data_IF_103059962115
#
_entry.id   IF_103059962115
#
_cell.length_a   1.000
_cell.length_b   1.000
_cell.length_c   1.000
_cell.angle_alpha   90.00
_cell.angle_beta   90.00
_cell.angle_gamma   90.00
#
_symmetry.space_group_name_H-M   'P 1'
#
loop_
_entity.id
_entity.type
_entity.pdbx_description
1 polymer ?
#
# COMPACT_ATOMS: atom_id res chain seq x y z
N UNK A 1 27.11 -6.55 20.62
CA UNK A 1 27.07 -5.48 19.80
C UNK A 1 25.91 -5.36 19.36
N UNK A 2 25.50 -4.12 19.21
CA UNK A 2 24.03 -3.89 19.90
C UNK A 2 23.32 -4.04 18.27
N UNK A 3 21.88 -4.24 18.15
CA UNK A 3 20.80 -3.05 17.99
C UNK A 3 19.51 -4.03 18.41
N UNK A 4 18.76 -2.95 18.51
CA UNK A 4 16.94 -2.66 18.19
C UNK A 4 15.89 -2.53 19.34
N UNK A 5 15.61 -1.19 20.01
CA UNK A 5 14.73 -0.78 19.43
C UNK A 5 13.19 -1.00 19.74
N UNK A 6 12.82 -0.21 20.88
CA UNK A 6 11.39 0.26 21.35
C UNK A 6 11.04 1.49 21.62
N UNK A 7 9.86 1.92 20.97
CA UNK A 7 9.40 3.28 21.19
C UNK A 7 8.89 3.63 22.48
N UNK A 8 9.51 4.88 23.06
CA UNK A 8 8.73 5.54 24.61
C UNK A 8 7.99 7.40 23.70
N UNK A 9 6.64 6.55 24.08
CA UNK A 9 5.63 8.36 23.45
C UNK A 9 5.89 8.65 24.33
N UNK A 10 5.81 10.02 24.33
CA UNK A 10 5.91 11.34 25.16
C UNK A 10 4.07 11.39 26.17
N UNK A 11 4.16 10.45 27.25
CA UNK A 11 2.65 11.03 27.78
C UNK A 11 2.84 11.87 28.93
N UNK A 12 2.42 12.90 28.28
CA UNK A 12 2.04 14.57 29.34
C UNK A 12 0.78 14.01 29.76
N UNK A 13 0.58 13.11 31.20
CA UNK A 13 -0.45 13.25 32.43
C UNK A 13 0.41 13.01 33.48
N UNK A 14 0.00 13.67 34.96
CA UNK A 14 -0.51 14.50 35.25
C UNK A 14 -1.44 14.33 36.56
N UNK A 15 -0.20 14.25 37.58
CA UNK A 15 -0.79 14.32 39.29
C UNK A 15 -0.66 15.30 40.04
N UNK A 16 -1.80 15.40 40.36
CA UNK A 16 -2.14 16.41 41.66
C UNK A 16 -2.02 15.87 43.23
N UNK A 17 -1.92 16.69 44.15
CA UNK A 17 -2.75 16.72 45.09
C UNK A 17 -3.11 18.52 45.82
N UNK A 18 -4.25 18.55 45.25
CA UNK A 18 -4.94 19.99 45.94
C UNK A 18 -5.07 20.19 47.02
N UNK A 19 -4.34 21.35 47.44
CA UNK A 19 -5.58 22.23 48.56
C UNK A 19 -4.18 23.14 49.37
N UNK A 20 -4.69 24.55 49.14
CA UNK A 20 -5.83 25.63 49.62
C UNK A 20 -5.90 26.88 48.89
N UNK A 21 -6.29 27.82 48.76
CA UNK A 21 -6.34 29.11 48.75
C UNK A 21 -5.20 30.44 48.73
N UNK A 22 -4.79 30.93 47.54
CA UNK A 22 -4.50 32.17 48.11
C UNK A 22 -4.29 32.79 46.62
N UNK A 23 -5.21 34.03 46.73
CA UNK A 23 -5.44 35.06 46.06
C UNK A 23 -3.50 36.04 45.53
N UNK A 24 -4.44 36.74 44.10
CA UNK A 24 -4.01 37.55 43.51
C UNK A 24 -2.62 37.93 43.68
N UNK A 25 -1.52 38.14 42.53
CA UNK A 25 -0.37 38.48 41.63
C UNK A 25 -0.63 39.79 40.73
N UNK A 26 -0.20 40.53 41.45
CA UNK A 26 1.38 41.06 41.76
C UNK A 26 1.75 42.51 40.86
N UNK A 27 1.85 43.60 41.12
CA UNK A 27 2.13 44.70 40.67
C UNK A 27 2.01 46.08 41.17
N UNK A 28 1.93 46.50 42.08
CA UNK A 28 1.56 48.05 42.65
C UNK A 28 3.00 48.61 42.76
N UNK A 29 3.54 49.68 42.08
CA UNK A 29 4.20 50.56 42.38
C UNK A 29 4.55 51.08 43.86
N UNK A 30 5.81 50.89 44.45
CA UNK A 30 5.77 51.78 45.58
C UNK A 30 5.28 52.68 46.28
N UNK A 31 4.86 52.80 47.22
CA UNK A 31 4.16 53.96 47.89
C UNK A 31 5.12 54.40 48.93
N UNK A 32 5.92 55.75 48.70
CA UNK A 32 6.57 55.47 49.92
C UNK A 32 6.25 56.91 50.65
N UNK A 33 6.30 56.96 52.09
CA UNK A 33 5.89 58.14 52.80
C UNK A 33 4.61 59.21 52.40
N UNK A 34 3.97 58.90 53.85
CA UNK A 34 3.27 59.91 54.23
C UNK A 34 3.89 60.45 54.71
N UNK A 35 3.89 61.64 54.98
CA UNK A 35 4.40 62.55 56.06
C UNK A 35 3.33 63.80 56.42
N UNK A 36 2.54 63.57 57.32
CA UNK A 36 0.76 63.87 58.29
C UNK A 36 2.19 64.87 58.84
N UNK A 37 2.03 66.14 58.18
CA UNK A 37 1.54 67.53 58.67
C UNK A 37 0.50 68.49 58.14
N UNK A 38 -0.73 68.12 59.41
CA UNK A 38 -1.74 68.98 59.00
C UNK A 38 -1.27 70.03 60.30
N UNK A 39 -1.35 71.16 59.18
CA UNK A 39 -0.92 72.80 59.98
C UNK A 39 -2.21 73.47 59.84
N UNK A 40 -2.64 73.13 61.27
CA UNK A 40 -3.65 73.43 61.75
C UNK A 40 -3.32 75.17 61.79
N UNK A 41 -4.22 75.66 60.87
CA UNK A 41 -4.28 77.02 60.26
C UNK A 41 -4.73 78.02 61.32
N UNK A 42 -5.80 77.13 62.56
CA UNK A 42 -6.03 78.01 63.86
C UNK A 42 -5.60 77.49 65.33
N UNK A 43 -4.56 77.50 65.53
CA UNK A 43 -3.90 77.22 67.08
C UNK A 43 -4.05 78.13 67.70
N UNK A 44 -4.91 78.59 68.54
CA UNK A 44 -4.85 79.35 69.21
C UNK A 44 -4.32 79.67 70.41
N UNK A 45 -2.75 79.93 70.53
CA UNK A 45 -1.63 80.39 71.64
C UNK A 45 -2.39 81.30 72.55
N UNK A 46 -3.41 80.86 73.63
CA UNK A 46 -3.37 81.84 75.00
C UNK A 46 -2.11 81.27 75.82
N UNK A 47 -1.18 82.60 75.91
CA UNK A 47 -0.06 83.12 75.83
C UNK A 47 -0.57 83.75 77.13
N UNK A 48 -0.41 83.18 78.30
CA UNK A 48 0.14 84.02 79.65
C UNK A 48 0.63 85.37 79.33
N UNK A 49 0.18 86.54 79.60
CA UNK A 49 0.52 87.71 80.01
C UNK A 49 1.08 87.64 81.49
N UNK A 50 2.31 87.41 81.35
CA UNK A 50 2.99 87.90 82.96
C UNK A 50 3.89 89.42 82.54
N UNK A 51 3.31 89.99 82.71
CA UNK A 51 4.22 91.73 82.97
C UNK A 51 5.66 91.38 83.22
N UNK A 52 6.25 91.90 82.08
CA UNK A 52 8.34 91.85 82.84
C UNK A 52 7.93 92.90 82.27
N UNK A 53 8.05 94.16 83.34
CA UNK A 53 8.88 95.18 83.48
C UNK A 53 9.62 95.93 82.20
N UNK A 54 9.46 96.85 81.50
CA UNK A 54 9.82 97.53 80.46
C UNK A 54 11.31 97.92 80.32
N UNK A 55 11.66 96.72 79.61
CA UNK A 55 12.85 96.89 78.53
C UNK A 55 12.73 97.49 77.60
N UNK A 56 13.78 98.60 77.63
CA UNK A 56 13.76 98.88 76.09
C UNK A 56 14.13 97.91 74.56
N UNK A 57 14.13 96.72 75.18
CA UNK A 57 14.89 96.27 73.40
C UNK A 57 12.93 95.34 73.39
N UNK A 58 12.08 95.33 74.11
CA UNK A 58 11.13 94.14 74.31
C UNK A 58 9.72 95.29 73.37
N UNK A 59 9.83 95.88 73.68
CA UNK A 59 8.39 96.56 72.58
C UNK A 59 9.75 97.06 71.10
N UNK A 60 11.00 97.54 71.35
CA UNK A 60 11.74 96.88 69.88
C UNK A 60 11.46 96.66 69.41
N UNK A 61 11.48 94.97 70.02
CA UNK A 61 11.53 93.49 68.92
C UNK A 61 10.29 93.64 68.81
N UNK A 62 8.79 93.80 69.49
CA UNK A 62 7.73 93.71 69.29
C UNK A 62 7.23 94.50 67.50
N UNK A 63 7.91 95.98 67.81
CA UNK A 63 7.68 96.18 66.73
C UNK A 63 8.22 96.04 65.51
N UNK A 64 9.54 95.61 65.14
CA UNK A 64 10.22 95.16 64.73
C UNK A 64 9.77 93.97 63.97
N UNK A 65 8.88 92.79 64.85
CA UNK A 65 8.88 91.57 64.36
C UNK A 65 7.29 91.92 63.76
N UNK A 66 6.26 92.86 64.13
CA UNK A 66 5.25 93.40 63.68
C UNK A 66 5.10 93.88 62.18
N UNK A 67 6.70 94.76 62.39
CA UNK A 67 6.77 96.02 61.05
C UNK A 67 7.31 94.36 59.86
N UNK A 68 8.03 93.31 59.74
CA UNK A 68 8.56 92.48 59.42
C UNK A 68 7.15 91.79 58.82
N UNK A 69 6.10 91.45 60.08
CA UNK A 69 4.81 90.64 59.84
C UNK A 69 4.70 91.47 58.76
N UNK A 70 4.09 92.82 58.60
CA UNK A 70 3.19 93.79 57.83
C UNK A 70 3.88 93.66 56.75
N UNK A 71 5.27 93.92 55.98
CA UNK A 71 6.06 93.35 54.99
C UNK A 71 5.63 92.38 54.22
N UNK A 72 6.42 91.31 55.31
CA UNK A 72 6.06 90.04 54.54
C UNK A 72 3.85 89.57 54.05
N UNK A 73 3.28 90.30 54.69
CA UNK A 73 1.67 89.78 54.77
C UNK A 73 1.36 90.96 53.02
N UNK A 74 2.20 92.16 52.97
CA UNK A 74 2.41 93.25 51.89
C UNK A 74 3.15 92.94 50.94
N UNK A 75 4.13 91.60 50.93
CA UNK A 75 4.81 90.75 50.11
C UNK A 75 3.43 89.73 49.39
N UNK A 76 3.39 89.32 50.16
CA UNK A 76 1.94 87.87 50.26
C UNK A 76 1.16 88.31 49.33
N UNK A 77 0.26 89.52 49.81
CA UNK A 77 -0.62 90.23 49.20
C UNK A 77 -0.07 90.65 47.22
N UNK A 78 0.94 91.06 46.94
CA UNK A 78 1.56 91.79 45.95
C UNK A 78 1.74 90.51 44.94
N UNK A 79 2.30 89.41 45.74
CA UNK A 79 2.17 87.84 45.22
C UNK A 79 0.67 87.47 44.92
N UNK A 80 -0.27 87.64 45.50
CA UNK A 80 -1.90 86.66 45.36
C UNK A 80 -2.32 87.50 43.96
N UNK A 81 -1.85 89.04 44.21
CA UNK A 81 -2.17 90.37 43.42
C UNK A 81 -2.27 89.84 42.25
N UNK A 82 -0.48 89.07 42.12
CA UNK A 82 0.32 89.15 40.63
C UNK A 82 -0.70 87.52 40.10
N UNK A 83 -0.60 86.74 40.89
CA UNK A 83 -1.27 85.62 40.62
C UNK A 83 -2.53 85.92 40.07
N UNK A 84 -3.77 86.19 40.74
CA UNK A 84 -5.16 86.70 40.05
C UNK A 84 -5.09 87.38 38.81
N UNK A 85 -4.32 88.52 38.58
CA UNK A 85 -4.15 88.89 37.48
C UNK A 85 -3.28 87.91 35.87
N UNK A 86 -2.98 86.93 36.70
CA UNK A 86 -2.10 86.05 35.91
C UNK A 86 -3.18 84.78 35.36
N UNK A 87 -4.34 84.44 36.66
CA UNK A 87 -5.41 83.59 36.66
C UNK A 87 -6.18 84.56 35.46
N UNK A 88 -6.59 85.72 35.49
CA UNK A 88 -7.99 86.68 35.04
C UNK A 88 -7.08 86.42 33.24
N UNK A 89 -6.30 86.61 33.42
CA UNK A 89 -5.46 86.96 31.68
C UNK A 89 -5.59 85.20 31.37
N UNK A 90 -5.04 84.18 31.83
CA UNK A 90 -5.66 82.83 31.59
C UNK A 90 -7.05 82.76 31.15
N UNK A 91 -7.98 82.92 31.54
CA UNK A 91 -9.46 82.81 31.49
C UNK A 91 -9.66 83.43 30.74
N UNK A 92 -9.39 84.45 30.67
CA UNK A 92 -9.23 85.60 29.30
C UNK A 92 -9.14 84.93 27.99
N UNK A 93 -8.32 84.39 28.37
CA UNK A 93 -6.96 83.46 26.81
C UNK A 93 -8.10 82.81 26.92
N UNK A 94 -8.57 81.68 27.37
CA UNK A 94 -9.44 80.52 27.37
C UNK A 94 -10.92 80.69 26.68
N UNK A 95 -11.63 81.98 27.32
CA UNK A 95 -12.51 82.47 26.40
C UNK A 95 -12.35 82.66 25.08
N UNK A 96 -10.85 83.48 24.94
CA UNK A 96 -10.74 83.78 23.33
C UNK A 96 -10.60 82.32 22.16
N UNK A 97 -9.63 81.44 22.67
CA UNK A 97 -9.75 80.47 22.40
C UNK A 97 -11.08 79.93 21.89
N UNK A 98 -12.07 79.57 22.93
CA UNK A 98 -13.02 78.85 22.80
C UNK A 98 -14.16 79.73 21.45
N UNK A 99 -14.09 80.86 21.84
CA UNK A 99 -15.08 81.85 21.19
C UNK A 99 -14.43 82.05 19.26
N UNK A 100 -13.05 81.64 19.15
CA UNK A 100 -12.66 81.62 17.90
C UNK A 100 -12.44 80.09 17.57
N UNK A 101 -13.05 79.21 18.22
CA UNK A 101 -12.84 77.82 17.68
C UNK A 101 -14.38 77.33 17.10
N UNK A 102 -14.46 76.63 16.33
CA UNK A 102 -15.88 76.15 15.49
C UNK A 102 -16.63 75.12 15.99
N UNK A 103 -16.78 74.70 16.74
CA UNK A 103 -17.27 74.07 17.85
C UNK A 103 -18.84 74.75 18.41
N UNK A 104 -18.54 76.20 18.28
CA UNK A 104 -19.89 76.49 18.73
C UNK A 104 -20.56 77.63 17.67
N UNK A 105 -22.12 77.25 17.61
CA UNK A 105 -22.68 78.05 16.46
C UNK A 105 -22.35 79.65 16.82
N UNK A 106 -22.26 80.11 15.62
CA UNK A 106 -22.25 81.80 15.77
C UNK A 106 -23.25 82.54 16.38
N UNK A 107 -22.89 83.08 17.44
CA UNK A 107 -23.75 84.05 18.14
C UNK A 107 -24.88 83.25 19.76
N UNK A 108 -24.33 81.81 19.73
CA UNK A 108 -24.74 81.36 21.24
C UNK A 108 -23.62 81.09 21.88
N UNK A 109 -24.01 81.32 23.49
CA UNK A 109 -23.34 81.16 24.65
C UNK A 109 -23.33 79.45 24.76
N UNK A 110 -22.08 78.68 24.74
CA UNK A 110 -21.57 77.50 24.50
C UNK A 110 -22.25 76.84 26.09
N UNK A 111 -23.19 76.09 25.98
CA UNK A 111 -23.57 75.63 27.03
C UNK A 111 -22.15 74.45 27.85
N UNK A 112 -22.24 74.52 29.27
CA UNK A 112 -21.21 73.47 29.34
C UNK A 112 -21.22 72.28 29.45
N UNK A 113 -22.56 72.02 29.42
CA UNK A 113 -22.15 70.56 29.07
C UNK A 113 -22.18 69.64 27.54
N UNK A 114 -22.06 70.92 26.55
CA UNK A 114 -21.97 70.65 25.27
C UNK A 114 -20.20 70.44 24.69
N UNK A 115 -19.50 71.35 25.55
CA UNK A 115 -18.40 71.41 25.42
C UNK A 115 -17.85 70.03 26.33
N UNK A 116 -18.41 69.39 27.53
CA UNK A 116 -17.66 68.53 28.10
C UNK A 116 -18.58 67.27 27.57
N UNK A 117 -19.29 67.14 26.52
CA UNK A 117 -19.30 65.88 25.57
C UNK A 117 -18.62 66.16 24.38
N UNK A 118 -18.08 67.03 23.49
CA UNK A 118 -17.46 67.35 22.61
C UNK A 118 -15.34 67.04 23.57
N UNK A 119 -15.39 67.56 24.57
CA UNK A 119 -14.22 66.81 24.87
C UNK A 119 -14.07 65.64 25.54
N UNK A 120 -15.16 64.93 25.96
CA UNK A 120 -15.39 63.38 26.56
C UNK A 120 -15.46 62.75 24.41
N UNK A 121 -15.97 63.02 23.61
CA UNK A 121 -15.84 62.65 22.02
C UNK A 121 -14.68 62.72 21.42
N UNK A 122 -13.76 63.89 21.85
CA UNK A 122 -12.42 63.67 21.24
C UNK A 122 -11.50 63.05 21.94
N UNK A 123 -11.68 63.00 23.32
CA UNK A 123 -11.05 62.09 24.26
C UNK A 123 -11.57 60.38 23.66
N UNK A 124 -12.43 60.27 23.96
CA UNK A 124 -12.19 58.71 23.16
C UNK A 124 -12.16 58.63 21.36
N UNK A 125 -12.00 59.46 20.47
CA UNK A 125 -11.30 59.46 18.93
C UNK A 125 -9.89 59.50 19.79
N UNK A 126 -8.93 60.35 20.56
CA UNK A 126 -7.96 59.91 20.61
C UNK A 126 -7.57 58.86 21.21
N UNK A 127 -8.13 58.29 22.39
CA UNK A 127 -7.66 56.98 22.74
C UNK A 127 -8.02 55.79 21.78
N UNK A 128 -8.67 56.06 20.32
CA UNK A 128 -8.91 55.09 19.40
C UNK A 128 -7.61 55.45 19.07
N UNK A 129 -7.30 56.73 18.23
CA UNK A 129 -6.23 56.51 17.39
C UNK A 129 -4.97 56.11 17.69
N UNK A 130 -5.01 56.16 19.85
CA UNK A 130 -4.01 55.91 20.06
C UNK A 130 -3.46 54.39 20.21
N UNK A 131 -4.99 53.73 20.24
CA UNK A 131 -4.93 52.43 20.17
C UNK A 131 -4.49 51.69 18.95
N UNK A 132 -4.92 52.26 17.87
CA UNK A 132 -4.67 51.98 16.12
C UNK A 132 -3.29 52.13 16.07
N UNK A 133 -2.86 53.27 16.44
CA UNK A 133 -1.08 53.83 16.92
C UNK A 133 -0.50 52.46 17.30
N UNK A 134 -0.24 51.97 18.17
CA UNK A 134 -0.18 50.61 18.74
C UNK A 134 -0.21 49.70 18.24
N UNK A 135 -1.58 49.11 17.76
CA UNK A 135 -1.50 48.03 16.98
C UNK A 135 -0.88 48.36 15.66
N UNK A 136 -0.58 49.60 15.12
CA UNK A 136 0.52 49.49 13.75
C UNK A 136 2.08 49.19 13.90
N UNK A 137 2.32 49.67 15.31
CA UNK A 137 3.28 49.86 15.69
C UNK A 137 3.76 48.06 16.49
N UNK A 138 3.01 47.38 16.89
CA UNK A 138 3.08 45.99 16.56
C UNK A 138 3.22 45.52 15.59
N UNK A 139 2.30 45.23 15.25
CA UNK A 139 2.65 44.82 13.69
C UNK A 139 3.70 45.41 12.41
N UNK A 140 4.37 46.64 12.71
CA UNK A 140 5.84 46.72 11.98
C UNK A 140 6.96 45.70 12.28
N UNK A 141 6.82 45.97 14.18
CA UNK A 141 7.87 45.52 14.94
C UNK A 141 7.76 43.70 14.66
N UNK A 142 6.86 43.18 13.98
CA UNK A 142 6.24 41.58 13.52
C UNK A 142 6.89 41.37 12.27
N UNK A 143 7.20 42.55 11.61
CA UNK A 143 7.47 42.60 9.93
C UNK A 143 8.72 42.90 10.22
N UNK A 144 9.54 43.63 10.75
CA UNK A 144 11.12 43.70 11.18
C UNK A 144 11.61 42.14 11.52
N UNK A 145 11.01 41.17 12.46
CA UNK A 145 11.45 39.99 12.55
C UNK A 145 11.60 39.40 11.49
N UNK A 146 9.90 39.55 10.94
CA UNK A 146 9.96 37.89 10.08
C UNK A 146 10.89 38.55 8.81
N UNK A 147 11.06 39.84 8.44
CA UNK A 147 12.13 40.52 7.47
C UNK A 147 13.56 39.81 7.66
N UNK A 148 14.03 40.40 8.70
CA UNK A 148 15.29 39.44 9.48
C UNK A 148 15.37 38.09 9.30
N UNK A 149 14.50 37.29 9.77
CA UNK A 149 14.62 35.94 9.56
C UNK A 149 14.95 36.05 7.99
N UNK A 150 13.98 36.17 6.91
CA UNK A 150 13.93 35.67 5.55
C UNK A 150 15.27 36.00 4.95
N UNK A 151 15.70 37.04 5.72
CA UNK A 151 17.19 38.16 5.22
C UNK A 151 18.79 36.63 5.72
N UNK A 152 18.47 36.43 6.67
CA UNK A 152 19.26 35.35 7.31
C UNK A 152 19.12 34.05 6.63
N UNK A 153 17.61 33.41 6.13
CA UNK A 153 17.56 32.24 5.56
C UNK A 153 18.34 32.63 3.78
N UNK A 154 18.13 33.64 3.21
CA UNK A 154 18.46 34.19 2.16
C UNK A 154 19.63 34.04 2.12
N UNK A 155 20.81 33.89 3.77
CA UNK A 155 22.37 34.28 3.44
C UNK A 155 22.87 32.72 3.76
N UNK A 156 22.22 31.74 4.16
CA UNK A 156 22.24 30.74 4.35
C UNK A 156 22.21 30.17 3.34
N UNK A 157 21.17 29.96 2.38
CA UNK A 157 21.05 29.67 1.52
C UNK A 157 22.27 29.91 0.66
N UNK A 158 22.23 31.28 0.37
CA UNK A 158 23.72 32.05 -1.02
C UNK A 158 25.19 31.24 -0.21
N UNK A 159 25.29 31.05 0.99
CA UNK A 159 26.33 30.00 1.40
C UNK A 159 26.60 28.76 0.96
N UNK A 160 25.21 28.13 1.47
CA UNK A 160 25.21 26.71 0.69
C UNK A 160 25.70 26.28 -0.72
N UNK A 161 24.89 27.21 -1.63
CA UNK A 161 25.47 27.36 -3.05
C UNK A 161 26.71 27.49 -3.07
N UNK A 162 27.45 28.73 -2.29
CA UNK A 162 29.10 28.48 -2.70
C UNK A 162 29.95 27.49 -2.39
N UNK A 163 29.41 26.54 -1.22
CA UNK A 163 30.26 25.40 -1.00
C UNK A 163 29.52 24.59 -1.73
N UNK A 164 28.50 24.19 -2.12
CA UNK A 164 28.24 22.74 -3.58
C UNK A 164 28.92 23.65 -4.98
N UNK A 165 28.93 24.87 -5.44
CA UNK A 165 29.93 25.16 -6.11
C UNK A 165 31.27 24.68 -6.16
N UNK A 166 31.73 25.27 -4.35
CA UNK A 166 33.02 24.90 -4.47
C UNK A 166 33.53 23.17 -4.72
N UNK A 167 32.52 22.36 -4.16
CA UNK A 167 32.53 20.83 -4.35
C UNK A 167 32.39 20.23 -5.79
N UNK A 168 31.55 20.94 -6.37
CA UNK A 168 31.92 21.11 -7.74
C UNK A 168 32.96 21.43 -8.99
N UNK A 169 33.75 22.15 -8.36
CA UNK A 169 35.32 22.02 -8.90
C UNK A 169 36.32 20.99 -7.98
N UNK A 170 36.57 20.71 -9.15
CA UNK A 170 37.71 19.25 -9.20
C UNK A 170 38.72 19.99 -7.89
N UNK A 171 39.25 19.24 -7.18
CA UNK A 171 39.67 19.98 -5.87
C UNK A 171 41.53 20.61 -6.48
N UNK A 172 41.99 19.70 -7.61
CA UNK A 172 42.85 20.26 -8.19
C UNK A 172 43.00 19.87 -9.91
N UNK A 173 44.15 20.72 -10.39
CA UNK A 173 44.83 20.41 -11.97
C UNK A 173 45.06 18.79 -12.49
N UNK A 174 45.43 18.14 -11.13
CA UNK A 174 46.26 16.57 -11.04
C UNK A 174 44.87 16.00 -11.20
N UNK A 175 43.77 15.86 -10.76
CA UNK A 175 42.65 15.09 -10.12
C UNK A 175 41.77 15.50 -11.68
N UNK A 176 41.96 16.43 -12.30
CA UNK A 176 41.22 17.25 -13.41
C UNK A 176 42.04 15.68 -14.73
N UNK A 177 43.37 16.08 -14.55
CA UNK A 177 44.29 15.47 -15.12
C UNK A 177 44.73 13.69 -15.47
N UNK A 178 44.19 13.22 -14.01
CA UNK A 178 44.08 11.71 -13.97
C UNK A 178 42.46 11.30 -14.27
N UNK A 179 41.57 12.41 -14.43
CA UNK A 179 40.28 11.94 -14.74
C UNK A 179 40.32 12.31 -16.97
N UNK A 180 41.08 12.62 -17.05
CA UNK A 180 41.09 13.04 -18.59
C UNK A 180 42.31 12.14 -19.14
N UNK A 181 43.02 11.27 -18.57
CA UNK A 181 44.10 10.13 -18.41
C UNK A 181 42.77 9.30 -19.12
N UNK A 182 43.24 8.69 -20.36
CA UNK A 182 42.39 7.52 -21.08
C UNK A 182 42.81 6.24 -20.45
N UNK A 183 44.03 6.05 -19.80
CA UNK A 183 44.20 4.62 -19.28
C UNK A 183 43.84 4.60 -17.40
N UNK A 184 43.60 5.98 -16.81
CA UNK A 184 43.27 5.74 -15.57
C UNK A 184 41.61 5.26 -15.80
N UNK A 185 40.69 6.25 -16.38
CA UNK A 185 39.70 5.74 -16.93
C UNK A 185 39.38 4.45 -17.15
N UNK A 186 40.20 3.26 -17.68
CA UNK A 186 40.10 2.28 -18.21
C UNK A 186 40.25 1.60 -16.75
N UNK A 187 41.25 1.70 -16.21
CA UNK A 187 41.24 0.57 -14.53
C UNK A 187 40.68 1.15 -13.77
N UNK A 188 39.92 2.95 -13.62
CA UNK A 188 38.63 3.13 -13.28
C UNK A 188 37.12 2.21 -13.71
N UNK A 189 37.57 1.97 -14.87
CA UNK A 189 35.82 1.51 -15.21
C UNK A 189 36.15 0.11 -15.02
N UNK A 190 37.30 -1.03 -15.30
CA UNK A 190 37.71 -1.90 -14.44
C UNK A 190 37.40 -2.41 -13.17
N UNK A 191 38.48 -1.93 -12.51
CA UNK A 191 37.78 -1.71 -11.06
C UNK A 191 36.59 -1.34 -10.88
N UNK A 192 35.36 -0.51 -11.91
CA UNK A 192 34.12 -0.77 -10.79
C UNK A 192 33.08 -2.02 -11.50
N UNK A 193 33.58 -2.60 -12.92
CA UNK A 193 32.85 -4.20 -13.03
C UNK A 193 33.27 -4.71 -12.36
N UNK A 194 35.05 -5.06 -11.82
CA UNK A 194 34.67 -6.02 -11.21
C UNK A 194 34.47 -5.57 -9.73
N UNK A 195 34.18 -4.55 -8.98
CA UNK A 195 32.90 -4.41 -8.09
C UNK A 195 31.74 -4.83 -8.28
N UNK A 196 31.36 -4.27 -9.35
CA UNK A 196 29.71 -4.80 -9.54
C UNK A 196 30.35 -6.65 -9.48
N UNK A 197 30.93 -6.92 -10.05
CA UNK A 197 30.60 -8.67 -10.00
C UNK A 197 30.72 -8.95 -9.04
N UNK A 198 31.90 -8.61 -7.76
CA UNK A 198 32.03 -8.98 -6.45
C UNK A 198 30.60 -8.70 -5.52
N UNK A 199 30.14 -7.64 -5.92
CA UNK A 199 29.19 -7.28 -5.06
C UNK A 199 28.28 -8.32 -5.07
N UNK A 200 27.58 -9.02 -7.25
CA UNK A 200 26.76 -9.55 -7.16
C UNK A 200 26.95 -11.37 -6.66
N UNK A 201 28.78 -11.52 -6.68
CA UNK A 201 28.94 -12.80 -6.10
C UNK A 201 29.02 -12.73 -4.27
N UNK A 202 28.75 -11.72 -3.91
CA UNK A 202 28.75 -11.56 -2.30
C UNK A 202 27.24 -11.51 -2.41
N UNK A 203 25.95 -10.89 -3.10
CA UNK A 203 24.56 -11.61 -2.59
C UNK A 203 24.28 -13.01 -3.40
N UNK A 204 24.87 -13.37 -4.54
CA UNK A 204 24.71 -14.75 -4.76
C UNK A 204 25.20 -15.48 -3.76
N UNK A 205 26.15 -15.35 -3.01
CA UNK A 205 26.37 -16.25 -1.65
C UNK A 205 25.43 -15.83 -0.37
N UNK A 206 24.89 -14.85 -0.24
CA UNK A 206 23.91 -14.19 0.28
C UNK A 206 23.25 -15.10 0.71
N UNK A 207 22.17 -15.01 -0.93
CA UNK A 207 21.20 -15.66 -1.15
C UNK A 207 21.00 -17.21 -0.93
N UNK A 208 22.60 -18.23 -1.37
CA UNK A 208 22.84 -19.03 -1.10
C UNK A 208 23.05 -20.02 0.34
N UNK A 209 23.26 -19.05 1.41
CA UNK A 209 23.25 -18.89 2.54
C UNK A 209 21.88 -18.92 3.27
N UNK A 210 20.97 -18.06 2.91
CA UNK A 210 19.72 -17.66 2.94
C UNK A 210 18.59 -18.89 2.50
N UNK A 211 19.28 -19.46 1.80
CA UNK A 211 18.67 -20.72 0.84
C UNK A 211 19.16 -22.00 1.90
N UNK A 212 20.05 -22.25 2.49
CA UNK A 212 20.95 -23.58 2.85
C UNK A 212 20.01 -22.85 4.30
N UNK A 213 19.88 -21.91 4.96
CA UNK A 213 19.57 -22.35 6.38
C UNK A 213 17.48 -21.92 5.94
N UNK A 214 17.63 -22.92 4.95
CA UNK A 214 15.77 -23.35 5.00
C UNK A 214 15.74 -23.87 6.22
N UNK A 215 14.59 -23.16 6.34
CA UNK A 215 14.25 -24.13 8.20
C UNK A 215 12.51 -24.77 7.96
N UNK A 216 11.89 -25.94 7.56
CA UNK A 216 10.48 -26.31 7.03
C UNK A 216 9.94 -25.86 7.55
N UNK A 217 9.72 -24.90 8.82
CA UNK A 217 9.05 -24.07 9.79
C UNK A 217 8.81 -22.78 9.09
N UNK A 218 9.67 -22.06 8.54
CA UNK A 218 9.52 -20.37 8.04
C UNK A 218 8.11 -20.61 7.07
N UNK A 219 7.64 -19.74 7.31
CA UNK A 219 6.55 -19.24 5.84
C UNK A 219 7.21 -19.44 4.61
N UNK A 220 8.26 -19.16 3.89
CA UNK A 220 8.88 -19.67 2.83
C UNK A 220 9.11 -21.06 2.92
N UNK A 221 9.45 -21.68 3.65
CA UNK A 221 9.52 -22.98 3.76
C UNK A 221 8.64 -23.83 3.92
N UNK A 222 7.38 -23.35 4.66
CA UNK A 222 6.06 -23.99 4.55
C UNK A 222 5.71 -24.32 3.18
N UNK A 223 5.66 -23.08 2.17
CA UNK A 223 4.82 -22.42 0.99
C UNK A 223 5.97 -23.65 0.17
N UNK A 224 7.28 -23.62 -0.15
CA UNK A 224 8.03 -24.64 -0.45
C UNK A 224 8.03 -26.56 -0.20
N UNK A 225 7.66 -26.68 0.75
CA UNK A 225 7.38 -27.81 1.31
C UNK A 225 5.78 -27.95 0.48
N UNK A 226 5.09 -27.50 0.65
CA UNK A 226 3.07 -27.41 0.28
C UNK A 226 3.72 -28.06 -1.28
N UNK A 227 4.87 -26.63 -2.21
CA UNK A 227 4.39 -27.21 -3.19
C UNK A 227 5.37 -28.15 -4.01
N UNK A 228 6.12 -28.73 -3.36
CA UNK A 228 6.76 -30.08 -3.82
C UNK A 228 6.11 -31.36 -3.26
N UNK A 229 5.27 -31.24 -2.04
CA UNK A 229 3.98 -32.10 -1.73
C UNK A 229 3.11 -32.19 -3.49
N UNK A 230 2.55 -30.74 -3.54
CA UNK A 230 1.41 -30.72 -4.51
C UNK A 230 2.28 -31.54 -6.11
N UNK A 231 3.69 -31.24 -6.37
CA UNK A 231 4.03 -31.66 -7.19
C UNK A 231 4.78 -33.06 -7.24
N UNK A 232 4.76 -33.71 -5.90
CA UNK A 232 4.72 -35.10 -6.24
C UNK A 232 3.58 -36.06 -6.13
N UNK A 233 2.52 -35.10 -5.51
CA UNK A 233 1.18 -35.65 -6.33
C UNK A 233 1.00 -35.49 -7.63
N UNK A 234 1.00 -34.71 -8.28
CA UNK A 234 0.44 -34.63 -9.75
C UNK A 234 1.82 -35.56 -10.40
N UNK A 235 2.76 -35.32 -9.93
CA UNK A 235 3.92 -37.17 -11.01
C UNK A 235 3.14 -38.24 -10.31
N UNK A 236 3.06 -38.62 -9.18
CA UNK A 236 2.26 -39.67 -8.98
C UNK A 236 1.06 -40.00 -9.90
N UNK A 237 -0.16 -38.92 -9.86
CA UNK A 237 -1.05 -38.93 -10.42
C UNK A 237 -0.54 -39.34 -12.09
N UNK A 238 0.00 -38.46 -12.60
CA UNK A 238 1.14 -38.95 -14.37
C UNK A 238 1.22 -40.27 -14.28
N UNK A 239 2.17 -40.72 -13.27
CA UNK A 239 2.82 -42.30 -13.64
C UNK A 239 1.38 -43.24 -13.28
N UNK A 240 0.48 -42.81 -12.37
CA UNK A 240 -1.00 -43.73 -12.11
C UNK A 240 -1.13 -43.88 -13.58
N UNK A 241 -1.75 -42.45 -14.28
CA UNK A 241 -2.08 -42.47 -15.09
C UNK A 241 -1.72 -43.27 -16.47
N UNK A 242 -0.20 -42.72 -16.51
CA UNK A 242 0.04 -43.47 -18.04
C UNK A 242 0.07 -45.13 -17.53
N UNK A 243 0.04 -45.71 -16.17
CA UNK A 243 0.20 -47.27 -15.77
C UNK A 243 -1.13 -47.90 -16.09
N UNK A 244 -2.11 -47.00 -15.81
CA UNK A 244 -3.65 -47.31 -16.05
C UNK A 244 -3.81 -47.63 -17.59
N UNK A 245 -3.33 -46.54 -18.23
CA UNK A 245 -3.75 -46.37 -19.71
C UNK A 245 -3.03 -47.54 -20.76
N UNK A 246 -1.83 -47.80 -20.13
CA UNK A 246 -1.29 -49.31 -20.94
C UNK A 246 -1.80 -50.46 -20.32
N UNK A 247 -2.42 -50.67 -19.09
CA UNK A 247 -3.18 -51.93 -18.28
C UNK A 247 -4.59 -52.20 -19.15
N UNK A 248 -5.37 -50.35 -19.29
CA UNK A 248 -6.83 -50.38 -19.66
C UNK A 248 -6.24 -51.08 -21.35
N UNK A 249 -5.16 -50.55 -22.15
CA UNK A 249 -4.99 -51.25 -23.64
C UNK A 249 -4.98 -52.41 -23.93
N UNK A 250 -3.79 -52.79 -22.89
CA UNK A 250 -3.58 -54.63 -23.03
C UNK A 250 -4.87 -55.10 -22.45
N UNK A 251 -5.85 -54.63 -21.68
CA UNK A 251 -6.95 -55.20 -21.22
C UNK A 251 -7.78 -55.21 -21.84
N UNK A 252 -7.89 -54.76 -22.89
CA UNK A 252 -8.63 -54.22 -24.50
C UNK A 252 -8.51 -55.35 -25.92
N UNK A 253 -7.09 -55.31 -25.42
CA UNK A 253 -6.39 -56.15 -26.48
C UNK A 253 -6.66 -57.46 -26.23
N UNK A 254 -6.24 -58.26 -24.98
CA UNK A 254 -6.57 -59.53 -24.18
C UNK A 254 -8.02 -59.60 -24.38
N UNK A 255 -9.24 -59.06 -24.70
CA UNK A 255 -10.70 -59.01 -24.63
C UNK A 255 -10.96 -59.80 -26.21
N UNK A 256 -9.64 -58.58 -27.10
CA UNK A 256 -10.14 -58.90 -28.25
C UNK A 256 -9.73 -60.55 -28.59
N UNK A 257 -8.31 -61.24 -28.19
CA UNK A 257 -7.80 -62.14 -28.72
C UNK A 257 -8.78 -63.06 -28.24
N UNK A 258 -9.18 -62.83 -26.56
CA UNK A 258 -9.88 -63.99 -26.15
C UNK A 258 -11.70 -64.29 -27.11
N UNK A 259 -12.22 -63.26 -27.74
CA UNK A 259 -12.71 -63.39 -28.65
C UNK A 259 -12.40 -64.03 -30.17
N UNK A 260 -11.66 -63.40 -30.32
CA UNK A 260 -10.99 -64.28 -31.61
C UNK A 260 -10.57 -65.79 -31.71
N UNK A 261 -10.28 -65.67 -30.54
CA UNK A 261 -10.00 -67.66 -29.99
C UNK A 261 -11.55 -68.15 -30.07
N UNK A 262 -12.03 -67.53 -29.35
CA UNK A 262 -13.72 -68.13 -29.35
C UNK A 262 -14.26 -68.40 -30.51
N UNK A 263 -14.50 -67.53 -31.28
CA UNK A 263 -14.94 -67.50 -32.70
C UNK A 263 -14.15 -68.64 -33.82
N UNK A 264 -12.58 -68.52 -33.52
CA UNK A 264 -11.92 -69.61 -34.23
C UNK A 264 -12.16 -71.39 -33.43
N UNK A 265 -12.13 -71.49 -32.34
CA UNK A 265 -12.81 -72.91 -31.85
C UNK A 265 -14.67 -73.13 -32.17
N UNK A 266 -15.70 -72.13 -32.24
CA UNK A 266 -16.53 -72.15 -33.32
C UNK A 266 -16.49 -72.46 -34.61
N UNK A 267 -15.58 -71.94 -35.55
CA UNK A 267 -15.52 -72.10 -36.53
C UNK A 267 -14.88 -73.79 -36.90
N UNK A 268 -13.95 -74.25 -35.91
CA UNK A 268 -13.78 -75.90 -35.86
C UNK A 268 -14.80 -76.88 -35.46
N UNK A 269 -15.29 -76.55 -34.40
CA UNK A 269 -16.69 -77.06 -34.23
C UNK A 269 -17.29 -77.65 -35.33
N UNK A 270 -18.14 -76.14 -36.16
CA UNK A 270 -18.92 -76.25 -37.20
C UNK A 270 -17.93 -77.20 -38.21
N UNK A 271 -16.54 -77.04 -38.12
CA UNK A 271 -16.12 -78.21 -39.59
C UNK A 271 -16.00 -79.62 -38.87
N UNK A 272 -15.77 -79.89 -37.57
CA UNK A 272 -16.05 -80.99 -37.27
C UNK A 272 -17.32 -81.55 -37.43
N UNK A 273 -18.46 -81.21 -37.34
CA UNK A 273 -19.39 -81.40 -37.05
C UNK A 273 -20.32 -81.50 -38.71
N UNK A 274 -19.78 -80.38 -39.61
CA UNK A 274 -19.43 -80.84 -40.75
C UNK A 274 -19.12 -82.19 -41.49
N UNK A 275 -17.91 -82.42 -41.17
CA UNK A 275 -16.97 -83.53 -41.17
C UNK A 275 -17.56 -85.19 -41.00
N UNK A 276 -18.39 -84.80 -39.88
CA UNK A 276 -19.09 -86.04 -39.39
C UNK A 276 -20.12 -86.16 -40.39
N UNK A 277 -20.99 -85.07 -40.29
CA UNK A 277 -22.32 -85.63 -41.64
C UNK A 277 -21.74 -85.87 -42.87
N UNK A 278 -20.61 -85.47 -43.54
CA UNK A 278 -19.76 -86.29 -44.63
C UNK A 278 -19.30 -87.83 -44.46
N UNK A 279 -19.22 -87.84 -43.10
CA UNK A 279 -18.46 -89.19 -43.23
C UNK A 279 -19.52 -90.39 -42.88
N UNK A 280 -20.58 -89.97 -42.35
CA UNK A 280 -22.15 -90.44 -42.06
C UNK A 280 -22.62 -90.41 -43.90
N UNK A 281 -22.51 -89.50 -44.60
CA UNK A 281 -23.11 -90.22 -46.08
C UNK A 281 -22.19 -90.88 -46.69
N UNK A 282 -21.06 -90.80 -46.58
CA UNK A 282 -20.10 -91.94 -46.96
C UNK A 282 -20.63 -93.33 -46.71
N UNK A 283 -20.66 -93.35 -45.29
CA UNK A 283 -20.78 -94.84 -44.85
C UNK A 283 -22.31 -95.25 -45.26
N UNK A 284 -23.34 -94.59 -45.71
CA UNK A 284 -24.71 -94.98 -46.36
C UNK A 284 -24.42 -95.41 -47.54
N UNK A 285 -23.55 -94.38 -48.17
CA UNK A 285 -23.57 -94.31 -49.88
C UNK A 285 -22.87 -95.67 -49.95
N UNK A 286 -21.59 -96.19 -49.10
CA UNK A 286 -20.85 -97.56 -48.99
C UNK A 286 -22.26 -98.75 -48.93
N UNK A 287 -22.42 -98.64 -48.04
CA UNK A 287 -23.83 -99.61 -47.45
C UNK A 287 -24.97 -100.10 -48.87
N UNK A 288 -24.77 -98.92 -49.37
CA UNK A 288 -26.08 -99.28 -50.19
C UNK A 288 -25.17 -100.14 -51.66
N UNK A 289 -24.14 -99.38 -51.94
CA UNK A 289 -23.05 -99.87 -53.02
C UNK A 289 -23.00 -101.21 -52.63
N UNK A 290 -22.76 -102.02 -51.85
CA UNK A 290 -23.15 -102.89 -51.15
C UNK A 290 -23.81 -104.37 -51.67
N UNK A 291 -25.10 -103.33 -51.45
CA UNK A 291 -26.66 -104.06 -51.44
C UNK A 291 -26.47 -104.17 -53.15
N UNK A 292 -26.26 -102.97 -53.99
CA UNK A 292 -26.27 -102.90 -55.41
C UNK A 292 -25.15 -104.59 -56.05
N UNK A 293 -23.93 -104.24 -55.37
CA UNK A 293 -23.09 -105.39 -55.87
C UNK A 293 -23.75 -106.83 -55.62
N UNK A 294 -24.70 -107.08 -54.29
CA UNK A 294 -25.43 -108.19 -53.57
C UNK A 294 -26.18 -107.95 -54.87
N UNK A 295 -27.32 -107.49 -55.44
CA UNK A 295 -28.31 -108.06 -56.07
C UNK A 295 -27.74 -108.05 -57.84
N UNK A 296 -26.76 -107.45 -57.78
CA UNK A 296 -26.03 -107.41 -59.29
C UNK A 296 -25.29 -109.15 -59.16
N UNK A 297 -24.80 -109.61 -57.93
CA UNK A 297 -24.84 -110.87 -57.90
C UNK A 297 -25.41 -111.94 -57.99
N UNK A 298 -27.18 -111.42 -57.44
CA UNK A 298 -27.82 -112.76 -57.55
C UNK A 298 -28.69 -112.52 -59.00
N UNK A 299 -28.89 -111.59 -59.32
CA UNK A 299 -28.95 -111.15 -60.77
C UNK A 299 -28.27 -112.15 -61.97
N UNK A 300 -26.73 -112.21 -61.68
CA UNK A 300 -26.02 -112.88 -62.66
C UNK A 300 -25.91 -114.12 -62.40
N UNK A 301 -26.22 -114.76 -61.42
CA UNK A 301 -26.69 -115.94 -60.66
C UNK A 301 -28.12 -116.53 -61.47
N UNK A 302 -29.01 -115.88 -61.31
CA UNK A 302 -29.78 -116.07 -62.01
C UNK A 302 -30.38 -116.13 -63.67
N UNK A 303 -29.74 -115.37 -64.22
CA UNK A 303 -28.41 -115.20 -65.58
C UNK A 303 -28.11 -116.47 -65.66
N UNK A 304 -27.13 -116.88 -65.36
CA UNK A 304 -26.21 -117.96 -65.01
C UNK A 304 -27.42 -119.54 -65.12
N UNK A 305 -28.34 -119.65 -64.35
CA UNK A 305 -29.26 -120.54 -63.92
C UNK A 305 -30.14 -120.36 -65.40
N UNK A 306 -30.65 -119.26 -65.60
CA UNK A 306 -31.44 -119.28 -66.88
C UNK A 306 -30.47 -119.65 -68.23
N UNK A 307 -29.49 -119.26 -68.23
CA UNK A 307 -28.18 -119.87 -69.48
C UNK A 307 -28.42 -121.75 -69.43
N UNK A 308 -27.97 -121.98 -68.41
CA UNK A 308 -28.04 -123.61 -67.75
C UNK A 308 -29.33 -124.63 -68.23
N UNK A 309 -30.55 -123.84 -68.30
CA UNK A 309 -31.83 -124.24 -68.55
C UNK A 309 -32.33 -124.17 -69.89
N UNK A 310 -32.07 -123.18 -70.69
CA UNK A 310 -31.57 -123.11 -72.28
C UNK A 310 -30.97 -123.86 -72.66
N UNK A 311 -29.63 -123.89 -71.82
CA UNK A 311 -28.53 -125.26 -72.63
C UNK A 311 -29.51 -126.67 -72.37
N UNK A 312 -29.90 -126.61 -71.05
CA UNK A 312 -30.45 -128.25 -70.90
C UNK A 312 -32.24 -128.10 -71.59
N UNK A 313 -32.74 -127.29 -72.29
CA UNK A 313 -34.12 -127.32 -73.24
C UNK A 313 -33.16 -127.70 -74.39
N UNK A 314 -32.71 -126.73 -74.42
CA UNK A 314 -31.91 -127.41 -76.37
C UNK A 314 -30.97 -128.88 -76.21
N UNK A 315 -30.82 -129.54 -75.25
CA UNK A 315 -31.04 -130.99 -75.06
C UNK A 315 -31.76 -131.80 -74.87
N UNK A 316 -32.90 -131.28 -74.60
CA UNK A 316 -34.39 -132.27 -74.68
C UNK A 316 -35.39 -131.92 -75.35
N UNK A 317 -34.92 -130.84 -76.70
CA UNK A 317 -35.86 -131.14 -77.54
C UNK A 317 -35.11 -131.82 -78.84
N UNK A 318 -34.90 -132.82 -79.38
CA UNK A 318 -34.19 -133.42 -80.59
C UNK A 318 -34.75 -132.66 -81.87
N UNK A 319 -33.76 -132.40 -82.47
CA UNK A 319 -33.64 -131.56 -84.14
C UNK A 319 -34.76 -130.04 -84.13
N UNK A 320 -34.14 -129.45 -85.26
CA UNK A 320 -33.10 -129.49 -86.10
C UNK A 320 -33.48 -127.67 -85.90
N UNK A 321 -32.11 -127.45 -86.50
CA UNK A 321 -31.32 -127.20 -88.07
C UNK A 321 -30.24 -126.01 -87.84
N UNK A 322 -28.80 -125.96 -87.45
CA UNK A 322 -28.20 -126.02 -88.74
C UNK A 322 -28.03 -124.79 -89.57
N UNK A 323 -27.23 -123.91 -89.13
CA UNK A 323 -26.08 -123.28 -90.28
C UNK A 323 -27.09 -121.50 -90.60
N UNK A 324 -26.84 -120.96 -90.46
CA UNK A 324 -26.20 -119.51 -91.30
C UNK A 324 -25.47 -118.42 -90.56
N UNK A 325 -24.42 -118.66 -91.46
CA UNK A 325 -23.13 -117.39 -91.75
C UNK A 325 -22.85 -116.03 -90.62
N UNK A 326 -21.66 -116.98 -90.52
CA UNK A 326 -20.49 -116.23 -91.02
C UNK A 326 -20.90 -114.50 -91.14
N UNK A 327 -20.58 -113.62 -90.91
CA UNK A 327 -19.70 -112.42 -91.13
C UNK A 327 -20.34 -111.03 -90.38
N UNK A 328 -19.35 -109.73 -90.11
CA UNK A 328 -19.53 -108.73 -89.58
C UNK A 328 -18.57 -108.23 -87.90
N UNK A 329 -17.35 -109.10 -87.62
CA UNK A 329 -16.38 -108.65 -87.53
C UNK A 329 -15.80 -107.34 -88.88
N UNK A 330 -15.44 -106.44 -87.76
CA UNK A 330 -14.94 -105.16 -88.55
C UNK A 330 -16.19 -103.85 -89.08
N UNK A 331 -16.51 -103.25 -88.33
CA UNK A 331 -16.43 -101.73 -87.99
C UNK A 331 -17.66 -101.07 -87.02
N UNK A 332 -17.01 -100.86 -86.04
CA UNK A 332 -17.06 -99.40 -85.37
C UNK A 332 -15.88 -99.08 -84.12
N UNK A 333 -14.44 -99.41 -84.37
CA UNK A 333 -13.46 -98.47 -84.27
C UNK A 333 -14.02 -97.32 -85.27
N UNK A 334 -14.04 -95.96 -84.76
CA UNK A 334 -14.25 -94.83 -85.20
C UNK A 334 -15.49 -94.21 -85.17
N UNK A 335 -15.74 -92.93 -84.15
CA UNK A 335 -16.18 -91.63 -83.78
C UNK A 335 -15.66 -91.78 -82.02
N UNK A 336 -14.78 -91.25 -82.14
CA UNK A 336 -14.52 -89.51 -81.73
C UNK A 336 -14.84 -89.21 -80.29
N UNK A 337 -13.77 -88.92 -79.25
CA UNK A 337 -12.66 -88.13 -79.17
C UNK A 337 -13.47 -86.45 -79.14
N UNK A 338 -13.13 -85.71 -78.52
CA UNK A 338 -14.15 -84.57 -78.31
C UNK A 338 -14.90 -83.99 -77.47
N UNK A 339 -14.69 -83.63 -76.09
CA UNK A 339 -13.89 -82.73 -75.91
C UNK A 339 -13.73 -83.07 -74.29
#
# INVERSE_FOLDING_TARGET
>A
MASNHLDEDDDFGGDIPVTHDARRSGNKRSFGDIEDDEDDIFGSKKGKTKAEENAPGAATGMILSLRESLQNCKETLTTCQTELEAAKSEIEKWNSSFRNESFVPSGTSPEPKMIINCLQTLRSSEEGLREQLEKAKKKEAAFIVTFAKREQEIAELKSAVRDLKAQLKPPSMQTRRLLLDPAIHEEFTRLKSLLEEKDKKVKELQDHIAAVTFTPQSKMGKMLMAKCRTLQEENEEIGNQAAEGKMHELSMKLALQKSQNAELRSQFEELYEHMEGLTNDVEKSNEMVVILQEKVEEKNEELRRLKNEQSQQQKATPDATSVRVSTLEDKKEAMMVES
#
